data_IF_199662391902
#
_entry.id   IF_199662391902
#
_cell.length_a   1.000
_cell.length_b   1.000
_cell.length_c   1.000
_cell.angle_alpha   90.00
_cell.angle_beta   90.00
_cell.angle_gamma   90.00
#
_symmetry.space_group_name_H-M   'P 1'
#
loop_
_entity.id
_entity.type
_entity.pdbx_description
1 polymer ?
#
# COMPACT_ATOMS: atom_id res chain seq x y z
N UNK A 1 -44.80 -39.48 -16.76
CA UNK A 1 -44.23 -38.91 -16.94
C UNK A 1 -43.98 -37.04 -16.29
N UNK A 2 -44.57 -36.90 -15.41
CA UNK A 2 -44.58 -35.55 -14.92
C UNK A 2 -43.37 -35.60 -13.27
N UNK A 3 -43.36 -36.49 -12.77
CA UNK A 3 -42.43 -37.01 -11.97
C UNK A 3 -40.60 -36.51 -12.25
N UNK A 4 -40.30 -36.71 -13.11
CA UNK A 4 -38.86 -36.56 -14.25
C UNK A 4 -38.40 -35.34 -13.63
N UNK A 5 -39.39 -34.07 -14.30
CA UNK A 5 -39.29 -32.68 -14.15
C UNK A 5 -39.48 -32.17 -13.10
N UNK A 6 -40.10 -32.39 -12.11
CA UNK A 6 -40.31 -32.13 -10.79
C UNK A 6 -38.55 -32.30 -10.07
N UNK A 7 -37.72 -33.33 -10.08
CA UNK A 7 -36.36 -33.35 -9.65
C UNK A 7 -35.55 -32.36 -9.92
N UNK A 8 -35.73 -32.09 -11.63
CA UNK A 8 -35.05 -31.16 -11.84
C UNK A 8 -35.13 -29.96 -11.73
N UNK A 9 -36.71 -29.29 -11.58
CA UNK A 9 -36.53 -28.24 -11.15
C UNK A 9 -36.08 -27.80 -9.53
N UNK A 10 -36.45 -29.16 -8.55
CA UNK A 10 -36.16 -29.12 -7.31
C UNK A 10 -34.61 -29.19 -7.25
N UNK A 11 -33.64 -29.08 -8.07
CA UNK A 11 -32.34 -29.32 -7.97
C UNK A 11 -31.97 -28.19 -8.60
N UNK A 12 -32.33 -27.36 -9.55
CA UNK A 12 -32.34 -26.42 -10.16
C UNK A 12 -32.67 -24.89 -8.94
N UNK A 13 -33.57 -25.19 -8.14
CA UNK A 13 -33.30 -24.14 -7.04
C UNK A 13 -32.59 -24.28 -6.02
N UNK A 14 -31.87 -25.62 -5.72
CA UNK A 14 -30.78 -25.64 -4.56
C UNK A 14 -29.35 -24.62 -4.85
N UNK A 15 -29.66 -24.35 -6.21
CA UNK A 15 -27.82 -23.77 -6.54
C UNK A 15 -27.75 -21.86 -6.47
N UNK A 16 -29.11 -21.07 -6.04
CA UNK A 16 -29.29 -19.89 -6.20
C UNK A 16 -28.75 -18.91 -5.03
N UNK A 17 -28.00 -20.45 -3.77
CA UNK A 17 -28.04 -19.02 -2.53
C UNK A 17 -26.45 -19.84 -1.79
N UNK A 18 -25.74 -19.21 -2.85
CA UNK A 18 -24.10 -19.09 -2.22
C UNK A 18 -23.51 -17.61 -2.91
N UNK A 19 -24.32 -16.39 -2.93
CA UNK A 19 -23.72 -15.50 -3.05
C UNK A 19 -23.49 -15.06 -1.91
N UNK A 20 -22.11 -15.83 -1.12
CA UNK A 20 -21.83 -14.82 0.35
C UNK A 20 -20.81 -13.56 -0.22
N UNK A 21 -21.41 -12.41 -0.54
CA UNK A 21 -21.22 -11.25 -0.49
C UNK A 21 -20.09 -11.28 0.02
N UNK A 22 -18.99 -11.31 -0.31
CA UNK A 22 -17.79 -10.78 0.87
C UNK A 22 -17.58 -9.49 1.02
N UNK A 23 -17.92 -9.37 1.97
CA UNK A 23 -17.94 -7.49 2.61
C UNK A 23 -16.10 -7.52 3.30
N UNK A 24 -15.68 -7.25 2.01
CA UNK A 24 -14.54 -6.67 2.15
C UNK A 24 -14.51 -5.57 3.33
N UNK A 25 -14.46 -6.23 4.51
CA UNK A 25 -14.13 -4.81 5.80
C UNK A 25 -12.51 -4.76 5.04
N UNK A 26 -12.19 -3.64 4.37
CA UNK A 26 -11.93 -2.53 3.98
C UNK A 26 -11.32 -1.86 5.65
N UNK A 27 -10.30 -2.76 6.50
CA UNK A 27 -10.37 -2.29 7.61
C UNK A 27 -9.08 -0.94 7.38
N UNK A 28 -10.12 -0.23 8.20
CA UNK A 28 -9.51 1.56 8.08
C UNK A 28 -8.25 1.32 8.54
N UNK A 29 -7.24 0.87 8.32
CA UNK A 29 -5.87 1.07 8.78
C UNK A 29 -5.63 2.56 9.09
N UNK A 30 -5.20 2.75 10.38
CA UNK A 30 -5.59 4.38 10.21
C UNK A 30 -3.80 4.60 9.69
N UNK A 31 -3.84 4.93 8.70
CA UNK A 31 -3.18 5.53 7.52
C UNK A 31 -1.87 6.38 8.15
N UNK A 32 -0.67 6.29 8.29
CA UNK A 32 0.74 6.93 8.47
C UNK A 32 0.18 8.25 7.91
N UNK A 33 0.28 9.47 8.55
CA UNK A 33 0.18 10.11 7.40
C UNK A 33 1.51 11.03 7.42
N UNK A 34 1.96 10.87 6.37
CA UNK A 34 3.40 12.02 6.22
C UNK A 34 3.45 13.01 4.75
N UNK A 35 4.80 13.72 4.81
CA UNK A 35 5.12 14.05 3.58
C UNK A 35 6.26 13.96 3.28
N UNK A 36 6.41 14.15 1.63
CA UNK A 36 7.92 13.77 1.62
C UNK A 36 8.03 14.83 0.08
N UNK A 37 9.51 15.65 0.26
CA UNK A 37 9.21 17.02 -0.60
C UNK A 37 11.13 16.94 -0.73
N UNK A 38 12.03 17.55 -1.89
CA UNK A 38 10.89 17.83 -2.33
C UNK A 38 10.41 16.74 -3.48
N UNK A 39 9.20 16.83 -4.03
CA UNK A 39 8.99 15.35 -4.74
C UNK A 39 8.27 16.45 -6.24
N UNK A 40 9.42 15.90 -7.50
CA UNK A 40 10.54 15.45 -8.28
C UNK A 40 11.62 16.10 -6.89
N UNK A 41 12.41 14.87 -6.58
CA UNK A 41 13.73 15.06 -5.94
C UNK A 41 14.49 15.19 -7.34
N UNK A 42 15.35 16.46 -6.77
CA UNK A 42 16.25 16.75 -7.96
C UNK A 42 17.38 17.04 -7.76
N UNK A 43 17.93 17.28 -6.38
CA UNK A 43 19.18 17.39 -5.76
C UNK A 43 19.57 15.93 -5.04
N UNK A 44 19.28 15.00 -4.90
CA UNK A 44 19.72 13.47 -4.11
C UNK A 44 19.38 13.64 -2.62
N UNK A 45 18.33 14.89 -2.37
CA UNK A 45 17.41 14.55 -0.76
C UNK A 45 16.42 14.99 -1.05
N UNK A 46 16.11 13.84 0.07
CA UNK A 46 14.60 13.64 0.21
C UNK A 46 14.05 13.58 1.77
N UNK A 47 12.92 14.81 2.29
CA UNK A 47 13.19 15.19 3.30
C UNK A 47 11.30 14.07 4.13
N UNK A 48 11.61 13.09 4.58
CA UNK A 48 9.82 12.74 5.18
C UNK A 48 9.97 13.59 6.50
N UNK A 49 8.64 13.81 6.72
CA UNK A 49 7.79 14.80 7.61
C UNK A 49 6.61 13.84 7.95
N UNK A 50 6.65 13.69 9.36
CA UNK A 50 5.82 12.89 10.28
C UNK A 50 5.32 13.36 11.11
N UNK A 51 3.80 13.01 11.76
CA UNK A 51 3.38 13.99 13.05
C UNK A 51 3.50 13.07 14.40
N UNK A 52 4.82 11.83 14.59
CA UNK A 52 4.71 11.79 15.56
C UNK A 52 6.30 11.16 15.58
N UNK A 53 6.95 10.97 17.17
CA UNK A 53 8.08 10.44 17.21
C UNK A 53 8.17 9.01 17.18
N UNK A 54 7.32 8.19 17.15
CA UNK A 54 7.25 7.08 16.62
C UNK A 54 8.68 6.38 15.72
N UNK A 55 9.23 5.14 16.02
CA UNK A 55 10.00 4.61 15.14
C UNK A 55 9.29 4.20 13.92
N UNK A 56 9.87 4.27 12.63
CA UNK A 56 9.39 4.06 11.65
C UNK A 56 10.26 3.74 10.40
N UNK A 57 10.06 3.12 9.28
CA UNK A 57 10.98 2.49 8.55
C UNK A 57 10.21 3.15 6.75
N UNK A 58 11.42 3.23 6.13
CA UNK A 58 11.06 4.19 4.96
C UNK A 58 11.49 3.34 4.00
N UNK A 59 10.36 2.42 3.36
CA UNK A 59 11.21 2.23 1.90
C UNK A 59 10.66 1.95 0.40
N UNK A 60 11.51 2.37 -0.62
CA UNK A 60 11.39 2.88 -1.71
C UNK A 60 11.44 1.21 -2.70
N UNK A 61 10.45 1.32 -3.31
CA UNK A 61 10.44 0.58 -4.46
C UNK A 61 10.20 1.27 -5.62
N UNK A 62 11.39 -0.09 -6.97
CA UNK A 62 10.92 0.46 -8.13
C UNK A 62 9.94 0.16 -8.75
N UNK A 63 9.32 0.29 -9.93
CA UNK A 63 8.09 -0.19 -10.41
C UNK A 63 7.93 -1.70 -10.79
N UNK A 64 8.88 -2.35 -10.38
CA UNK A 64 9.00 -3.79 -10.37
C UNK A 64 8.23 -4.82 -8.88
N UNK A 65 8.21 -3.91 -8.59
CA UNK A 65 8.20 -3.94 -6.81
C UNK A 65 9.46 -4.34 -5.93
N UNK A 66 11.04 -4.30 -6.73
CA UNK A 66 11.73 -4.66 -5.83
C UNK A 66 12.11 -3.66 -5.19
N UNK A 67 12.89 -3.61 -3.70
CA UNK A 67 13.13 -2.83 -3.00
C UNK A 67 14.78 -2.51 -3.47
N UNK A 68 14.57 -0.90 -3.15
CA UNK A 68 16.08 -0.25 -3.60
C UNK A 68 16.48 0.30 -2.46
N UNK A 69 15.82 1.11 -1.60
CA UNK A 69 16.15 1.66 -0.52
C UNK A 69 15.29 1.53 0.88
N UNK A 70 16.16 1.15 1.72
CA UNK A 70 15.16 0.99 2.96
C UNK A 70 16.07 1.50 4.09
N UNK A 71 15.26 2.63 5.18
CA UNK A 71 15.91 3.30 6.26
C UNK A 71 14.61 3.02 7.55
N UNK A 72 15.34 2.77 8.62
CA UNK A 72 14.53 3.18 9.57
C UNK A 72 14.81 4.59 10.67
N UNK A 73 14.09 5.49 11.17
CA UNK A 73 13.86 6.41 11.72
C UNK A 73 13.47 6.89 13.13
N UNK A 74 13.35 7.30 14.05
CA UNK A 74 12.51 8.28 14.94
C UNK A 74 12.50 9.64 15.14
N UNK A 75 11.44 10.26 15.69
CA UNK A 75 11.55 11.37 15.15
C UNK A 75 9.96 12.23 13.88
N UNK A 76 10.18 13.25 13.95
CA UNK A 76 8.74 14.13 13.30
C UNK A 76 9.75 14.45 11.50
N UNK A 77 11.03 14.32 11.75
CA UNK A 77 11.65 14.39 10.23
C UNK A 77 12.96 13.92 10.10
N UNK A 78 12.87 13.49 8.69
CA UNK A 78 14.27 13.09 8.64
C UNK A 78 14.50 13.34 7.03
N UNK A 79 15.61 13.55 6.50
CA UNK A 79 16.32 13.70 5.43
C UNK A 79 17.02 12.05 4.76
N UNK A 80 16.81 12.14 3.50
CA UNK A 80 17.29 10.49 2.81
C UNK A 80 18.27 11.14 1.85
N UNK A 81 19.55 10.36 1.73
CA UNK A 81 20.36 10.56 0.56
C UNK A 81 19.60 9.82 -0.31
N UNK A 82 19.32 10.13 -1.39
CA UNK A 82 18.75 9.30 -3.01
C UNK A 82 19.49 9.55 -3.91
N UNK A 83 20.72 10.53 -4.00
CA UNK A 83 21.21 10.47 -4.73
C UNK A 83 21.77 9.32 -5.85
N UNK A 84 21.86 8.16 -5.17
CA UNK A 84 22.71 6.63 -5.46
C UNK A 84 21.19 6.02 -6.50
N UNK A 85 20.15 6.55 -6.26
CA UNK A 85 19.17 5.96 -7.04
C UNK A 85 19.22 6.84 -8.43
N UNK A 86 18.49 6.47 -9.25
CA UNK A 86 18.47 6.61 -10.55
C UNK A 86 17.00 7.54 -10.71
N UNK A 87 17.18 8.33 -12.07
CA UNK A 87 15.80 9.25 -12.15
C UNK A 87 14.85 7.93 -12.50
N UNK A 88 13.81 8.64 -12.28
CA UNK A 88 13.10 7.65 -12.79
C UNK A 88 11.41 7.71 -11.55
N UNK A 89 10.41 6.96 -11.90
CA UNK A 89 9.13 6.68 -10.65
C UNK A 89 9.38 5.58 -9.97
N UNK A 90 9.19 5.80 -8.80
CA UNK A 90 9.40 4.88 -7.47
C UNK A 90 7.93 5.10 -6.91
N UNK A 91 7.56 4.05 -5.96
CA UNK A 91 6.49 3.83 -4.99
C UNK A 91 7.39 4.11 -3.41
N UNK A 92 7.46 4.89 -2.65
CA UNK A 92 7.55 5.28 -1.41
C UNK A 92 6.72 4.98 0.14
N UNK A 93 7.09 3.81 0.84
CA UNK A 93 6.15 3.38 1.97
C UNK A 93 7.13 3.73 2.83
N UNK A 94 6.04 4.06 4.27
CA UNK A 94 6.15 4.52 5.24
C UNK A 94 5.42 3.49 6.30
N UNK A 95 6.39 2.61 7.30
CA UNK A 95 5.89 1.82 7.64
C UNK A 95 6.27 2.37 9.40
N UNK A 96 4.77 2.16 10.09
CA UNK A 96 4.79 2.44 11.71
C UNK A 96 4.09 1.57 12.33
N UNK A 97 5.05 0.29 13.15
CA UNK A 97 4.13 -0.49 13.60
C UNK A 97 3.26 -1.80 12.63
N UNK A 98 2.08 -1.58 13.11
CA UNK A 98 0.95 -2.12 12.02
C UNK A 98 0.15 -1.09 10.69
N UNK A 99 0.62 0.17 10.85
CA UNK A 99 0.19 1.22 10.26
C UNK A 99 1.11 1.31 8.56
N UNK A 100 0.61 1.53 7.80
CA UNK A 100 1.49 1.78 6.35
C UNK A 100 1.00 2.60 5.54
N UNK A 101 1.75 3.50 4.71
CA UNK A 101 1.08 4.92 3.60
C UNK A 101 1.70 4.83 2.65
N UNK A 102 1.40 4.65 1.79
CA UNK A 102 2.44 4.80 0.25
C UNK A 102 2.12 6.33 -0.12
N UNK A 103 3.38 6.62 -1.21
CA UNK A 103 2.86 7.57 -1.96
C UNK A 103 3.91 7.69 -3.54
N UNK A 104 3.08 7.57 -4.42
CA UNK A 104 4.44 8.02 -5.39
C UNK A 104 5.16 8.86 -5.46
N UNK A 105 6.87 8.47 -5.67
CA UNK A 105 8.03 9.27 -5.70
C UNK A 105 8.81 9.32 -7.07
N UNK A 106 8.77 10.95 -7.90
CA UNK A 106 9.51 10.85 -8.55
C UNK A 106 11.10 11.39 -8.20
N UNK A 107 12.23 11.03 -8.79
CA UNK A 107 13.17 11.24 -8.95
C UNK A 107 13.59 11.86 -9.98
N UNK A 108 14.28 13.34 -10.54
CA UNK A 108 14.76 13.62 -11.56
C UNK A 108 16.50 13.54 -11.71
#
# INVERSE_FOLDING_TARGET
MRKRYFLIFVFCTCFVSLSIGQSNNIKTTNIVKFSAFPNPVNRGVLTIKTFNTREKEVIIYNVLGKKIFRQKFSGTMKQLNVSNISSGIYIMKVIEGDKVATKKLVIK
#
